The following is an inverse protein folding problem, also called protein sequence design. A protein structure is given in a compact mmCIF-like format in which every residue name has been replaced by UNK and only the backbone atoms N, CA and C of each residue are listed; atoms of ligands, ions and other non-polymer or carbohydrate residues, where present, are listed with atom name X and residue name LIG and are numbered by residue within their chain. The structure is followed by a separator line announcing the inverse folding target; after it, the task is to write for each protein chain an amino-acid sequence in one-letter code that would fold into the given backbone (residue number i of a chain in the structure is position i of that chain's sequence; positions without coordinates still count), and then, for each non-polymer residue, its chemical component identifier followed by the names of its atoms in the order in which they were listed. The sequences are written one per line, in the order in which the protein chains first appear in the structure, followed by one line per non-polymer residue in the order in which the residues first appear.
data_IF_786265387787
#
_entry.id   IF_786265387787
#
_cell.length_a   1.000
_cell.length_b   1.000
_cell.length_c   1.000
_cell.angle_alpha   90.00
_cell.angle_beta   90.00
_cell.angle_gamma   90.00
#
_symmetry.space_group_name_H-M   'P 1'
#
loop_
_entity.id
_entity.type
_entity.pdbx_description
1 polymer ?
#
# COMPACT_ATOMS: atom_id res chain seq x y z
N UNK A 1 -4.07 4.34 -11.31
CA UNK A 1 -5.29 4.93 -10.97
C UNK A 1 -4.80 5.96 -9.99
N UNK A 2 -5.04 7.66 -10.50
CA UNK A 2 -4.52 8.42 -9.60
C UNK A 2 -5.77 9.05 -9.06
N UNK A 3 -5.80 9.26 -7.76
CA UNK A 3 -6.89 10.10 -7.14
C UNK A 3 -6.80 11.40 -6.54
N UNK A 4 -7.97 12.38 -6.73
CA UNK A 4 -7.58 13.90 -6.83
C UNK A 4 -7.96 14.17 -5.86
N UNK A 5 -7.03 14.90 -4.45
CA UNK A 5 -7.74 15.19 -3.04
C UNK A 5 -8.03 16.54 -3.06
N UNK A 6 -8.70 16.41 -2.01
CA UNK A 6 -9.42 17.73 -1.79
C UNK A 6 -8.13 18.39 -0.66
N UNK A 7 -8.21 19.81 -0.59
CA UNK A 7 -7.11 20.77 0.19
C UNK A 7 -7.17 20.28 1.71
N UNK A 8 -8.30 19.87 1.77
CA UNK A 8 -8.65 19.79 3.58
C UNK A 8 -7.90 18.98 4.35
N UNK A 9 -7.80 17.48 3.50
CA UNK A 9 -6.81 16.29 3.90
C UNK A 9 -5.81 16.97 4.25
N UNK A 10 -5.16 16.38 5.38
CA UNK A 10 -3.73 16.73 5.63
C UNK A 10 -3.08 15.30 6.01
N UNK A 11 -3.72 13.80 6.15
CA UNK A 11 -2.98 12.55 6.86
C UNK A 11 -4.01 11.37 6.03
N UNK A 12 -3.31 10.71 5.40
CA UNK A 12 -3.71 9.02 4.45
C UNK A 12 -2.84 8.38 6.24
N UNK A 13 -3.69 7.88 6.82
CA UNK A 13 -3.83 6.43 7.26
C UNK A 13 -4.03 4.90 6.44
N UNK A 14 -3.08 4.33 6.72
CA UNK A 14 -3.42 2.99 6.24
C UNK A 14 -2.60 1.62 6.81
N UNK A 15 -3.53 0.90 7.04
CA UNK A 15 -3.01 -0.72 7.39
C UNK A 15 -3.58 -1.41 6.70
N UNK A 16 -1.99 -1.89 5.58
CA UNK A 16 -2.08 -2.88 4.72
C UNK A 16 -1.65 -4.15 5.19
N UNK A 17 -1.31 -5.68 4.55
CA UNK A 17 -0.91 -6.64 4.84
C UNK A 17 -1.15 -7.75 3.22
N UNK A 18 -0.38 -8.70 3.44
CA UNK A 18 -0.95 -9.74 2.57
C UNK A 18 -2.29 -10.81 3.15
N UNK A 19 -3.20 -10.83 2.48
CA UNK A 19 -4.44 -11.73 2.85
C UNK A 19 -4.20 -13.13 3.18
N UNK A 20 -3.56 -13.38 3.95
CA UNK A 20 -3.24 -15.01 4.70
C UNK A 20 -4.30 -16.17 4.58
N UNK A 21 -5.69 -16.08 3.26
CA UNK A 21 -6.76 -16.27 3.57
C UNK A 21 -6.22 -17.06 1.99
N UNK A 22 -4.98 -16.45 1.19
CA UNK A 22 -4.65 -17.02 -0.27
C UNK A 22 -3.70 -18.44 -0.16
N UNK A 23 -4.78 -19.51 -0.04
CA UNK A 23 -3.73 -20.97 0.11
C UNK A 23 -2.80 -21.34 -0.75
N UNK A 24 -2.24 -20.34 -1.31
CA UNK A 24 -1.15 -20.38 -2.14
C UNK A 24 0.19 -19.69 -1.99
N UNK A 25 -0.22 -18.24 -1.27
CA UNK A 25 0.57 -17.63 -0.76
C UNK A 25 2.01 -17.99 0.04
N UNK A 26 3.42 -18.71 -0.71
CA UNK A 26 4.60 -18.79 0.02
C UNK A 26 4.63 -17.89 0.76
N UNK A 27 5.48 -18.55 1.80
CA UNK A 27 6.35 -17.93 2.79
C UNK A 27 7.27 -16.84 2.45
N UNK A 28 7.82 -17.19 1.23
CA UNK A 28 8.85 -16.32 0.62
C UNK A 28 8.17 -15.26 -0.04
N UNK A 29 7.29 -14.93 -0.15
CA UNK A 29 6.79 -13.85 -1.33
C UNK A 29 6.63 -12.84 -0.48
N UNK A 30 7.06 -11.55 -1.25
CA UNK A 30 7.57 -10.28 -0.92
C UNK A 30 6.37 -9.15 -2.01
N UNK A 31 5.46 -8.39 -1.51
CA UNK A 31 5.14 -7.51 -2.37
C UNK A 31 5.62 -6.19 -1.94
N UNK A 32 5.77 -5.33 -2.75
CA UNK A 32 6.77 -4.21 -2.66
C UNK A 32 5.39 -2.58 -2.63
N UNK A 33 4.79 -2.51 -1.69
CA UNK A 33 3.86 -1.45 -1.29
C UNK A 33 4.27 -0.23 -1.25
N UNK A 34 4.45 0.36 -2.74
CA UNK A 34 4.55 2.12 -2.46
C UNK A 34 3.95 3.02 -2.33
N UNK A 35 3.31 4.06 -1.78
CA UNK A 35 2.30 5.02 -2.45
C UNK A 35 3.53 6.40 -2.72
N UNK A 36 2.60 7.10 -3.54
CA UNK A 36 3.06 8.35 -4.34
C UNK A 36 2.68 9.53 -3.71
N UNK A 37 2.76 10.67 -3.74
CA UNK A 37 1.67 12.26 -3.80
C UNK A 37 2.65 12.49 -4.89
N UNK A 38 1.35 13.21 -6.02
CA UNK A 38 1.96 14.13 -6.94
C UNK A 38 3.32 13.19 -7.79
N UNK A 39 2.85 12.65 -8.02
CA UNK A 39 3.94 10.79 -9.08
C UNK A 39 5.05 11.19 -8.17
N UNK A 40 5.74 11.26 -6.97
CA UNK A 40 6.88 11.16 -6.47
C UNK A 40 6.35 10.02 -4.98
N UNK A 41 7.38 8.82 -5.28
CA UNK A 41 7.47 8.12 -4.19
C UNK A 41 7.92 8.63 -2.54
N UNK A 42 7.17 8.48 -1.42
CA UNK A 42 7.13 9.14 -0.15
C UNK A 42 7.04 8.36 0.69
N UNK A 43 6.46 6.48 0.54
CA UNK A 43 6.79 5.78 1.58
C UNK A 43 6.89 4.18 0.32
N UNK A 44 7.48 2.94 1.22
CA UNK A 44 7.34 2.00 0.39
C UNK A 44 8.28 1.04 1.15
N UNK A 45 7.04 -0.19 1.71
CA UNK A 45 7.25 -1.24 2.30
C UNK A 45 6.58 -2.57 1.86
N UNK A 46 8.06 -3.12 2.39
CA UNK A 46 7.91 -4.73 2.13
C UNK A 46 6.56 -5.67 2.65
N UNK A 47 6.10 -6.18 2.11
CA UNK A 47 4.98 -6.64 2.84
C UNK A 47 4.40 -8.09 2.87
N UNK A 48 4.49 -8.66 3.84
CA UNK A 48 4.92 -10.63 4.21
C UNK A 48 3.40 -10.65 4.59
N UNK A 49 3.45 -12.14 4.53
CA UNK A 49 2.36 -12.99 5.09
C UNK A 49 1.74 -12.79 6.42
N UNK A 50 2.58 -12.79 7.72
CA UNK A 50 2.23 -12.54 8.86
C UNK A 50 2.44 -11.33 9.34
N UNK A 51 2.63 -10.51 8.80
CA UNK A 51 3.01 -8.87 9.08
C UNK A 51 1.96 -7.77 8.55
N UNK A 52 1.23 -6.68 9.03
CA UNK A 52 0.36 -5.65 8.48
C UNK A 52 1.64 -4.62 8.54
N UNK A 53 1.54 -3.61 7.78
CA UNK A 53 2.67 -2.52 7.61
C UNK A 53 1.36 -1.10 8.02
N UNK A 54 1.74 -0.17 8.87
CA UNK A 54 1.07 1.05 9.25
C UNK A 54 1.62 1.59 8.58
N UNK A 55 1.54 3.14 7.71
CA UNK A 55 1.12 3.65 6.85
C UNK A 55 0.62 5.14 7.62
N UNK A 56 1.59 6.26 7.54
CA UNK A 56 0.64 7.44 8.40
C UNK A 56 1.38 8.60 7.86
N UNK A 57 1.14 8.84 6.43
CA UNK A 57 1.59 9.75 5.69
C UNK A 57 0.81 11.06 5.36
N UNK A 58 2.10 12.13 5.12
CA UNK A 58 0.91 13.59 5.46
C UNK A 58 1.00 13.60 3.94
N UNK A 59 -0.31 14.76 3.76
CA UNK A 59 -0.80 14.60 2.43
C UNK A 59 -1.38 16.26 2.49
N UNK A 60 -0.83 16.96 3.12
CA UNK A 60 -1.28 18.07 3.25
C UNK A 60 -0.35 18.72 1.68
N UNK A 61 -1.15 19.81 0.74
CA UNK A 61 -0.57 20.30 -0.11
C UNK A 61 -0.96 19.06 -1.24
N UNK A 62 -0.57 18.01 -1.35
CA UNK A 62 -0.71 16.90 -2.06
C UNK A 62 -2.33 17.18 -3.36
N UNK A 63 -1.83 17.12 -4.46
CA UNK A 63 -3.17 16.71 -5.13
C UNK A 63 -3.79 15.65 -5.50
N UNK A 64 -2.81 14.85 -5.81
CA UNK A 64 -2.85 13.30 -5.76
C UNK A 64 -1.97 12.14 -4.96
N UNK A 65 -3.05 11.23 -4.29
CA UNK A 65 -2.40 10.11 -3.80
C UNK A 65 -2.24 9.01 -4.92
N UNK A 66 -0.93 8.09 -5.20
CA UNK A 66 -0.75 6.76 -5.89
C UNK A 66 -0.66 5.89 -4.88
N UNK A 67 -1.41 5.04 -5.09
CA UNK A 67 -0.63 3.63 -4.19
C UNK A 67 -0.44 2.22 -5.61
N UNK A 68 0.34 1.60 -5.11
CA UNK A 68 1.23 0.41 -6.36
C UNK A 68 1.70 -0.16 -5.14
N UNK A 69 0.76 -1.87 -5.97
CA UNK A 69 1.45 -2.85 -5.42
C UNK A 69 2.26 -3.73 -6.79
N UNK A 70 3.81 -4.25 -6.07
CA UNK A 70 4.50 -4.62 -7.10
C UNK A 70 5.01 -5.62 -6.22
N UNK A 71 4.55 -7.07 -7.22
CA UNK A 71 5.01 -8.56 -6.64
C UNK A 71 6.23 -8.74 -7.11
N UNK A 72 7.54 -8.99 -6.65
CA UNK A 72 8.54 -9.96 -6.52
C UNK A 72 8.45 -11.40 -6.59
N UNK A 73 7.87 -11.80 -7.38
CA UNK A 73 7.33 -12.92 -7.16
C UNK A 73 8.41 -13.51 -8.65
N UNK A 74 8.98 -15.19 -8.62
CA UNK A 74 9.47 -15.79 -9.47
C UNK A 74 8.29 -16.81 -10.05
N UNK A 75 7.35 -16.56 -9.12
CA UNK A 75 6.44 -17.53 -9.35
C UNK A 75 4.79 -16.88 -10.37
N UNK A 76 4.01 -17.77 -10.57
CA UNK A 76 2.84 -17.11 -11.45
C UNK A 76 1.60 -16.91 -10.90
N UNK A 77 1.55 -16.75 -9.40
CA UNK A 77 0.60 -15.95 -8.80
C UNK A 77 0.80 -15.48 -7.75
N UNK A 78 0.14 -14.04 -7.64
CA UNK A 78 0.88 -12.53 -6.74
C UNK A 78 -0.25 -12.59 -5.62
N UNK A 79 -0.04 -12.84 -4.22
CA UNK A 79 -1.16 -13.08 -3.32
C UNK A 79 -2.32 -11.51 -3.36
N UNK A 80 -3.11 -11.90 -2.79
CA UNK A 80 -3.80 -10.53 -2.34
C UNK A 80 -2.97 -9.71 -1.51
N UNK A 81 -2.92 -8.16 -1.73
CA UNK A 81 -2.84 -6.83 -0.72
C UNK A 81 -4.14 -6.52 -0.60
N UNK A 82 -4.56 -6.64 0.89
CA UNK A 82 -5.39 -6.43 1.94
C UNK A 82 -5.26 -4.88 2.84
N UNK A 83 -6.44 -3.66 2.58
CA UNK A 83 -6.45 -2.60 3.12
C UNK A 83 -7.31 -3.10 4.25
N UNK A 84 -6.55 -3.23 5.46
CA UNK A 84 -7.50 -3.53 6.79
C UNK A 84 -7.83 -2.43 7.38
N UNK A 85 -7.32 -1.41 7.26
CA UNK A 85 -7.67 0.16 7.71
C UNK A 85 -7.57 1.13 6.01
N UNK A 86 -8.24 2.10 5.69
CA UNK A 86 -8.00 3.30 4.70
C UNK A 86 -8.99 4.51 5.33
N UNK A 87 -8.03 5.44 6.08
CA UNK A 87 -8.75 7.17 6.40
C UNK A 87 -7.88 7.80 6.00
N UNK A 88 -8.75 9.34 5.54
CA UNK A 88 -8.12 9.90 5.32
C UNK A 88 -9.03 10.95 5.90
N UNK A 89 -8.19 12.04 6.64
CA UNK A 89 -8.01 13.24 7.18
C UNK A 89 -7.30 14.60 7.25
#
# INVERSE_FOLDING_TARGET
MSCVLNSKFQQLNLVVGINGKHSYAPQGEKIVFEVSLDNKVVATKDLTIAAKQVLNINVENARSVGIKATCISRYSSCPYVAFVEASLR
#
